data_IF_987645787123
#
_entry.id   IF_987645787123
#
_cell.length_a   1.000
_cell.length_b   1.000
_cell.length_c   1.000
_cell.angle_alpha   90.00
_cell.angle_beta   90.00
_cell.angle_gamma   90.00
#
_symmetry.space_group_name_H-M   'P 1'
#
loop_
_entity.id
_entity.type
_entity.pdbx_description
1 polymer ?
#
# COMPACT_ATOMS: atom_id res chain seq x y z
N UNK A 1 16.56 -9.05 7.08
CA UNK A 1 16.45 -9.65 8.16
C UNK A 1 17.14 -10.91 7.67
N UNK A 2 17.46 -12.49 8.15
CA UNK A 2 18.21 -13.04 7.96
C UNK A 2 16.74 -14.09 7.94
N UNK A 3 17.24 -15.02 7.31
CA UNK A 3 15.84 -15.74 7.28
C UNK A 3 16.25 -17.38 8.41
N UNK A 4 15.22 -17.28 8.54
CA UNK A 4 14.99 -18.80 9.54
C UNK A 4 16.26 -19.77 9.24
N UNK A 5 17.75 -20.44 9.66
CA UNK A 5 18.31 -21.24 9.79
C UNK A 5 17.91 -22.23 9.94
N UNK A 6 17.45 -23.37 8.84
CA UNK A 6 17.01 -24.47 8.68
C UNK A 6 17.87 -25.38 9.85
N UNK A 7 17.29 -26.60 10.28
CA UNK A 7 18.25 -27.21 10.57
C UNK A 7 19.52 -28.04 10.86
N UNK A 8 19.46 -28.21 9.21
CA UNK A 8 20.56 -28.48 9.00
C UNK A 8 21.53 -27.66 8.89
N UNK A 9 21.20 -26.41 8.64
CA UNK A 9 22.40 -25.38 8.07
C UNK A 9 22.60 -24.81 10.08
N UNK A 10 22.01 -24.71 11.25
CA UNK A 10 22.61 -24.88 12.50
C UNK A 10 23.22 -25.72 12.62
N UNK A 11 23.05 -27.00 12.25
CA UNK A 11 23.41 -28.04 12.53
C UNK A 11 25.01 -28.07 11.95
N UNK A 12 25.34 -27.81 10.87
CA UNK A 12 26.59 -27.58 9.75
C UNK A 12 27.15 -26.11 10.39
N UNK A 13 26.52 -24.94 10.64
CA UNK A 13 27.12 -23.76 10.74
C UNK A 13 27.98 -23.91 12.33
N UNK A 14 27.68 -24.59 13.38
CA UNK A 14 28.38 -24.75 14.32
C UNK A 14 29.96 -25.18 13.76
N UNK A 15 30.41 -25.62 12.66
CA UNK A 15 31.19 -26.66 12.61
C UNK A 15 31.87 -25.48 11.47
N UNK A 16 31.62 -24.45 10.90
CA UNK A 16 32.54 -23.16 9.45
C UNK A 16 33.45 -23.27 10.25
N UNK A 17 34.78 -22.75 9.63
CA UNK A 17 36.04 -22.85 9.46
C UNK A 17 37.30 -22.28 8.23
N UNK A 18 37.49 -22.20 8.55
CA UNK A 18 38.86 -21.66 7.18
C UNK A 18 39.14 -23.01 6.58
N UNK A 19 38.97 -23.86 5.55
CA UNK A 19 38.85 -24.46 4.54
C UNK A 19 37.08 -25.18 4.77
N UNK A 20 36.06 -24.83 5.36
CA UNK A 20 34.95 -25.28 5.15
C UNK A 20 33.95 -24.38 5.35
N UNK A 21 32.80 -24.57 4.10
CA UNK A 21 31.71 -23.79 4.20
C UNK A 21 30.90 -24.81 3.93
N UNK A 22 29.77 -24.69 4.87
CA UNK A 22 28.18 -25.89 4.61
C UNK A 22 27.68 -24.92 3.28
N UNK A 23 27.50 -26.19 2.03
CA UNK A 23 26.76 -26.44 1.11
C UNK A 23 24.92 -26.66 0.96
N UNK A 24 24.23 -25.61 1.11
CA UNK A 24 22.96 -26.27 1.07
C UNK A 24 22.58 -27.31 -0.07
N UNK A 25 23.19 -27.01 -0.69
CA UNK A 25 22.53 -27.97 -2.14
C UNK A 25 22.81 -29.08 -2.10
N UNK A 26 24.56 -29.48 -1.06
CA UNK A 26 25.07 -31.09 -1.35
C UNK A 26 24.30 -31.59 -0.16
N UNK A 27 24.10 -33.47 -0.42
CA UNK A 27 23.17 -34.11 0.44
C UNK A 27 23.60 -33.80 1.98
N UNK A 28 22.79 -34.02 2.96
CA UNK A 28 23.43 -33.95 3.97
C UNK A 28 24.95 -35.03 5.16
N UNK A 29 24.73 -35.92 4.17
CA UNK A 29 25.47 -37.23 4.47
C UNK A 29 26.35 -37.44 3.94
N UNK A 30 26.90 -36.34 2.44
CA UNK A 30 28.15 -36.45 1.71
C UNK A 30 28.07 -35.21 2.01
N UNK A 31 27.57 -34.30 2.47
CA UNK A 31 28.09 -32.83 3.59
C UNK A 31 29.07 -33.57 4.82
N UNK A 32 28.02 -34.17 5.18
CA UNK A 32 28.77 -34.17 6.67
C UNK A 32 30.00 -35.37 6.44
N UNK A 33 30.18 -36.03 5.46
CA UNK A 33 31.61 -36.89 4.88
C UNK A 33 32.57 -36.03 4.89
N UNK A 34 32.52 -34.88 4.24
CA UNK A 34 33.08 -33.63 3.45
C UNK A 34 33.81 -33.43 4.72
N UNK A 35 32.99 -32.97 5.67
CA UNK A 35 32.93 -32.14 7.08
C UNK A 35 34.00 -33.07 8.03
N UNK A 36 34.18 -34.37 7.54
CA UNK A 36 34.19 -35.47 8.66
C UNK A 36 35.81 -35.38 7.98
N UNK A 37 36.10 -35.04 6.87
CA UNK A 37 37.52 -35.59 6.23
C UNK A 37 37.93 -33.78 6.57
N UNK A 38 37.44 -33.18 6.16
CA UNK A 38 38.11 -31.43 6.36
C UNK A 38 38.69 -31.09 7.83
N UNK A 39 37.71 -32.09 8.42
CA UNK A 39 38.49 -31.90 10.18
C UNK A 39 39.46 -33.44 10.60
N UNK A 40 39.59 -33.63 9.59
CA UNK A 40 40.54 -35.34 9.66
C UNK A 40 39.55 -35.85 11.47
N UNK A 41 38.35 -35.96 11.65
CA UNK A 41 37.82 -36.65 12.71
C UNK A 41 37.74 -38.10 12.46
N UNK A 42 38.21 -38.60 14.04
CA UNK A 42 38.41 -40.34 13.92
C UNK A 42 37.37 -40.76 14.40
N UNK A 43 37.47 -42.19 14.22
CA UNK A 43 35.84 -42.40 14.44
C UNK A 43 35.35 -42.69 15.92
N UNK A 44 35.49 -42.39 16.37
CA UNK A 44 34.66 -41.49 17.44
C UNK A 44 33.99 -40.61 17.41
N UNK A 45 34.33 -39.51 17.09
CA UNK A 45 33.97 -38.18 16.86
C UNK A 45 32.89 -38.50 15.54
N UNK A 46 33.13 -39.21 15.05
CA UNK A 46 32.09 -39.11 13.74
C UNK A 46 30.97 -39.87 14.70
N UNK A 47 30.70 -40.59 15.19
CA UNK A 47 29.59 -41.63 15.70
C UNK A 47 29.26 -40.71 16.75
N UNK A 48 29.94 -39.90 17.66
CA UNK A 48 29.18 -38.77 18.43
C UNK A 48 28.27 -37.85 17.52
N UNK A 49 29.06 -37.32 16.56
CA UNK A 49 27.89 -36.17 15.51
C UNK A 49 27.22 -36.84 14.56
N UNK A 50 27.41 -38.22 14.00
CA UNK A 50 26.35 -38.89 13.19
C UNK A 50 25.38 -38.87 14.04
N UNK A 51 25.25 -39.02 15.27
CA UNK A 51 23.41 -39.07 15.68
C UNK A 51 22.68 -37.43 15.67
N UNK A 52 23.44 -36.36 16.02
CA UNK A 52 23.01 -35.15 15.90
C UNK A 52 23.13 -34.85 14.54
N UNK A 53 23.54 -35.45 13.61
CA UNK A 53 23.20 -34.91 12.16
C UNK A 53 22.11 -35.90 11.80
N UNK A 54 21.61 -37.12 11.86
CA UNK A 54 20.22 -38.17 12.10
C UNK A 54 19.29 -37.35 12.66
N UNK A 55 19.30 -36.74 13.48
CA UNK A 55 18.20 -35.99 14.54
C UNK A 55 17.81 -34.47 13.73
N UNK A 56 18.90 -34.36 12.96
CA UNK A 56 18.78 -32.45 12.22
C UNK A 56 18.07 -32.89 11.30
N UNK A 57 18.02 -33.97 10.29
CA UNK A 57 17.99 -34.78 9.21
C UNK A 57 16.33 -34.94 9.43
N UNK A 58 15.81 -35.39 10.43
CA UNK A 58 14.71 -35.69 10.73
C UNK A 58 13.89 -34.36 10.92
N UNK A 59 14.06 -33.60 11.76
CA UNK A 59 14.11 -32.62 11.92
C UNK A 59 13.54 -31.11 10.92
N UNK A 60 14.67 -31.65 10.08
CA UNK A 60 14.24 -30.89 8.75
C UNK A 60 13.33 -31.79 7.85
N UNK A 61 12.79 -32.99 8.02
CA UNK A 61 12.35 -33.55 7.53
C UNK A 61 10.89 -33.79 7.66
N UNK A 62 11.14 -33.10 9.06
CA UNK A 62 9.68 -32.83 10.11
C UNK A 62 8.99 -31.42 9.52
N UNK A 63 9.92 -30.66 9.39
CA UNK A 63 9.55 -29.13 8.94
C UNK A 63 9.23 -29.32 7.70
N UNK A 64 9.95 -29.75 6.39
CA UNK A 64 9.58 -29.87 5.56
C UNK A 64 8.05 -30.61 5.18
N UNK A 65 7.95 -31.76 5.89
CA UNK A 65 6.65 -32.26 5.82
C UNK A 65 5.31 -31.75 6.77
N UNK A 66 5.62 -30.64 7.49
CA UNK A 66 4.80 -29.46 8.11
C UNK A 66 4.54 -28.73 7.04
N UNK A 67 5.43 -28.08 6.59
CA UNK A 67 4.98 -27.25 5.55
C UNK A 67 4.57 -27.73 3.64
N UNK A 68 4.70 -29.11 3.92
CA UNK A 68 3.93 -30.03 2.77
C UNK A 68 2.94 -30.19 3.08
N UNK A 69 2.42 -29.64 4.28
CA UNK A 69 1.13 -29.45 4.77
C UNK A 69 -0.01 -28.74 4.59
N UNK A 70 0.90 -27.34 4.33
CA UNK A 70 0.55 -26.25 4.31
C UNK A 70 0.01 -25.92 2.83
N UNK A 71 1.42 -26.52 1.69
CA UNK A 71 1.04 -26.22 0.29
C UNK A 71 0.33 -27.20 -0.47
N UNK A 72 -0.74 -28.44 0.11
CA UNK A 72 -1.27 -28.47 -0.89
C UNK A 72 -2.15 -28.56 -1.94
N UNK A 73 -2.94 -27.55 -1.72
CA UNK A 73 -3.79 -27.23 -2.79
C UNK A 73 -3.40 -26.41 -3.83
N UNK A 74 -1.48 -26.20 -3.65
CA UNK A 74 -1.08 -25.96 -4.70
C UNK A 74 0.02 -26.81 -5.31
N UNK A 75 0.13 -27.65 -4.71
CA UNK A 75 0.92 -29.04 -5.18
C UNK A 75 -0.12 -30.06 -6.19
N UNK A 76 -1.27 -29.98 -5.33
CA UNK A 76 -2.27 -30.59 -6.18
C UNK A 76 -2.68 -30.42 -7.11
N UNK A 77 -2.49 -28.46 -7.68
CA UNK A 77 -2.85 -28.29 -9.03
C UNK A 77 -1.73 -27.94 -9.59
N UNK A 78 -0.51 -28.11 -9.48
CA UNK A 78 0.67 -28.05 -10.47
C UNK A 78 0.50 -29.74 -10.71
N UNK A 79 0.61 -30.33 -9.94
CA UNK A 79 0.85 -31.68 -10.04
C UNK A 79 0.52 -32.70 -10.92
N UNK A 80 -0.79 -32.07 -11.17
CA UNK A 80 -1.48 -32.33 -12.10
C UNK A 80 -0.86 -32.62 -13.55
N UNK A 81 -0.59 -31.42 -14.00
CA UNK A 81 0.54 -30.98 -14.85
C UNK A 81 1.88 -31.59 -15.16
N UNK A 82 2.24 -32.91 -14.52
CA UNK A 82 3.84 -33.41 -14.67
C UNK A 82 3.82 -33.67 -15.76
N UNK A 83 5.03 -33.77 -16.50
CA UNK A 83 5.11 -34.12 -17.68
C UNK A 83 6.38 -34.06 -18.01
N UNK A 84 7.08 -35.34 -19.32
CA UNK A 84 8.19 -35.24 -19.62
C UNK A 84 8.91 -33.46 -20.21
N UNK A 85 9.38 -32.46 -19.36
CA UNK A 85 9.81 -31.22 -19.53
C UNK A 85 9.32 -29.98 -18.57
N UNK A 86 8.64 -30.82 -17.69
CA UNK A 86 7.62 -29.59 -16.79
C UNK A 86 7.64 -30.42 -15.27
N UNK A 87 8.16 -29.85 -14.37
CA UNK A 87 7.70 -30.79 -13.06
C UNK A 87 8.41 -29.84 -11.70
N UNK A 88 7.03 -29.38 -11.06
CA UNK A 88 6.46 -28.55 -10.44
C UNK A 88 7.92 -28.52 -9.28
N UNK A 89 8.21 -26.89 -9.17
CA UNK A 89 8.83 -26.50 -8.26
C UNK A 89 8.93 -25.67 -7.28
N UNK A 90 8.73 -26.44 -5.72
CA UNK A 90 8.17 -25.59 -4.63
C UNK A 90 9.03 -24.28 -4.63
N UNK A 91 10.28 -24.11 -4.63
CA UNK A 91 10.44 -23.01 -4.28
C UNK A 91 10.87 -21.87 -5.40
N UNK A 92 10.20 -21.81 -6.53
CA UNK A 92 9.92 -20.72 -7.36
C UNK A 92 8.60 -19.94 -7.01
N UNK A 93 8.65 -18.79 -6.96
CA UNK A 93 7.59 -17.86 -6.76
C UNK A 93 6.36 -18.26 -7.47
N UNK A 94 4.93 -18.96 -6.52
CA UNK A 94 3.98 -19.20 -7.44
C UNK A 94 3.45 -18.75 -8.81
N UNK A 95 3.79 -17.52 -8.92
CA UNK A 95 3.01 -16.67 -10.07
C UNK A 95 3.94 -17.18 -11.57
N UNK A 96 5.29 -16.95 -11.06
CA UNK A 96 6.82 -17.56 -12.13
C UNK A 96 6.54 -19.21 -12.80
N UNK A 97 6.43 -19.66 -11.64
CA UNK A 97 6.19 -21.40 -11.70
C UNK A 97 4.62 -22.11 -12.68
N UNK A 98 3.66 -20.79 -12.37
CA UNK A 98 2.65 -21.01 -13.43
C UNK A 98 2.86 -20.27 -14.88
N UNK A 99 3.64 -19.34 -14.75
CA UNK A 99 4.56 -18.69 -16.02
C UNK A 99 5.34 -20.01 -17.03
N UNK A 100 6.00 -20.44 -16.15
CA UNK A 100 6.94 -22.02 -16.66
C UNK A 100 5.90 -23.10 -17.29
N UNK A 101 4.95 -23.23 -16.00
CA UNK A 101 4.05 -23.89 -16.89
C UNK A 101 3.21 -23.54 -18.06
N UNK A 102 2.76 -22.68 -18.56
CA UNK A 102 1.96 -22.30 -19.34
C UNK A 102 2.82 -22.14 -20.38
N UNK A 103 4.66 -21.59 -20.55
CA UNK A 103 5.41 -21.53 -21.54
C UNK A 103 5.76 -23.24 -21.83
N UNK A 104 5.65 -24.19 -20.85
CA UNK A 104 6.24 -25.54 -21.07
C UNK A 104 4.90 -26.23 -21.78
N UNK A 105 3.85 -26.36 -21.52
CA UNK A 105 2.80 -26.44 -22.10
C UNK A 105 2.40 -26.30 -23.56
N UNK A 106 2.74 -24.57 -23.96
CA UNK A 106 2.76 -23.81 -24.91
C UNK A 106 0.86 -23.75 -24.78
N UNK A 107 0.62 -23.23 -23.96
CA UNK A 107 -1.17 -23.28 -23.97
C UNK A 107 -1.31 -21.91 -24.76
N UNK A 108 -2.52 -22.29 -25.31
CA UNK A 108 -2.95 -20.74 -26.13
C UNK A 108 -3.57 -19.89 -25.25
N UNK A 109 -4.05 -18.95 -25.24
CA UNK A 109 -4.83 -17.34 -24.77
C UNK A 109 -6.49 -17.64 -23.96
N UNK A 110 -6.55 -18.95 -24.48
CA UNK A 110 -7.99 -19.35 -24.20
C UNK A 110 -7.85 -20.45 -22.97
N UNK A 111 -7.01 -21.44 -23.05
CA UNK A 111 -6.43 -22.42 -22.20
C UNK A 111 -5.84 -21.76 -20.53
N UNK A 112 -5.26 -20.63 -20.99
CA UNK A 112 -4.42 -20.39 -20.33
C UNK A 112 -5.59 -19.80 -18.87
N UNK A 113 -6.95 -18.74 -19.83
CA UNK A 113 -7.58 -18.18 -19.06
C UNK A 113 -8.70 -19.10 -18.46
N UNK A 114 -8.56 -20.39 -18.99
CA UNK A 114 -9.12 -21.45 -18.00
C UNK A 114 -8.46 -21.68 -17.18
N UNK A 115 -7.21 -22.14 -16.89
CA UNK A 115 -6.40 -22.68 -15.87
C UNK A 115 -5.20 -21.62 -15.16
N UNK A 116 -5.77 -20.39 -15.53
CA UNK A 116 -5.46 -19.02 -14.19
C UNK A 116 -6.49 -19.24 -13.69
N UNK A 117 -7.95 -19.41 -13.78
CA UNK A 117 -8.73 -19.80 -12.74
C UNK A 117 -9.05 -20.32 -11.81
N UNK A 118 -8.10 -21.73 -12.42
CA UNK A 118 -8.00 -22.77 -11.46
C UNK A 118 -6.95 -22.94 -10.84
N UNK A 119 -6.01 -21.68 -11.19
CA UNK A 119 -4.81 -21.59 -10.16
C UNK A 119 -4.90 -20.42 -9.09
N UNK A 120 -5.83 -19.72 -9.63
CA UNK A 120 -6.50 -18.81 -8.66
C UNK A 120 -7.33 -19.47 -7.47
N UNK A 121 -8.06 -20.18 -8.11
CA UNK A 121 -8.57 -20.64 -6.85
C UNK A 121 -7.59 -22.02 -6.11
N UNK A 122 -6.33 -21.98 -6.40
CA UNK A 122 -6.01 -23.05 -5.50
C UNK A 122 -5.01 -22.21 -4.91
N UNK A 123 -4.74 -21.23 -5.07
CA UNK A 123 -3.69 -20.33 -4.13
C UNK A 123 -4.57 -19.45 -3.17
N UNK A 124 -6.21 -19.38 -3.98
CA UNK A 124 -7.35 -19.35 -2.38
C UNK A 124 -7.17 -19.96 -1.53
N UNK A 125 -6.94 -21.31 -1.68
CA UNK A 125 -7.35 -22.58 -0.94
C UNK A 125 -5.94 -22.47 -0.20
N UNK A 126 -5.16 -22.53 -0.55
CA UNK A 126 -3.57 -22.32 0.08
C UNK A 126 -3.65 -21.02 1.21
N UNK A 127 -4.47 -19.77 0.95
CA UNK A 127 -4.18 -18.94 2.07
C UNK A 127 -5.58 -19.07 3.43
N UNK A 128 -6.60 -19.90 2.78
CA UNK A 128 -7.45 -19.79 3.38
C UNK A 128 -7.23 -20.92 4.61
N UNK A 129 -6.19 -21.90 4.49
CA UNK A 129 -5.77 -23.00 5.10
C UNK A 129 -4.55 -22.23 6.25
N UNK A 130 -3.81 -21.02 6.02
CA UNK A 130 -3.32 -20.11 6.82
C UNK A 130 -3.92 -19.47 7.72
N UNK A 131 -5.26 -19.30 7.68
CA UNK A 131 -6.01 -18.34 8.92
C UNK A 131 -5.95 -16.94 8.10
N UNK A 132 -6.90 -16.48 7.13
CA UNK A 132 -7.18 -15.34 6.85
C UNK A 132 -8.30 -14.36 7.35
N UNK A 133 -8.28 -13.53 7.99
CA UNK A 133 -9.62 -12.66 8.74
C UNK A 133 -10.24 -12.48 7.48
N UNK A 134 -11.64 -12.59 7.68
CA UNK A 134 -12.41 -12.55 6.74
C UNK A 134 -12.44 -10.92 6.54
N UNK A 135 -12.25 -11.03 5.04
CA UNK A 135 -12.11 -9.51 4.79
C UNK A 135 -13.70 -8.31 4.33
N UNK A 136 -13.72 -7.42 4.63
CA UNK A 136 -15.25 -6.73 4.36
C UNK A 136 -16.73 -7.09 3.29
N UNK A 137 -15.75 -7.24 2.03
CA UNK A 137 -16.40 -7.16 1.00
C UNK A 137 -17.12 -9.14 1.11
N UNK A 138 -16.31 -10.14 1.72
CA UNK A 138 -16.83 -11.42 1.55
C UNK A 138 -17.68 -11.58 3.06
N UNK A 139 -17.66 -10.65 4.00
CA UNK A 139 -18.79 -10.44 5.21
C UNK A 139 -19.71 -10.13 5.23
N UNK A 140 -20.14 -9.02 3.78
CA UNK A 140 -20.87 -8.04 3.81
C UNK A 140 -21.68 -8.54 2.36
N UNK A 141 -20.96 -9.46 1.27
CA UNK A 141 -21.62 -10.93 0.38
C UNK A 141 -22.39 -11.52 1.81
N UNK A 142 -21.91 -12.15 2.82
CA UNK A 142 -22.86 -13.33 3.43
C UNK A 142 -23.86 -12.79 4.21
N UNK A 143 -23.65 -11.42 4.80
CA UNK A 143 -24.74 -10.59 5.02
C UNK A 143 -26.08 -10.64 4.51
N UNK A 144 -26.30 -9.96 2.89
CA UNK A 144 -26.17 -9.62 2.11
C UNK A 144 -27.50 -10.78 1.83
N UNK A 145 -26.66 -12.43 2.42
CA UNK A 145 -27.36 -13.43 1.86
C UNK A 145 -27.88 -14.13 3.44
N UNK A 146 -28.00 -13.49 4.48
CA UNK A 146 -28.62 -14.09 5.61
C UNK A 146 -29.96 -14.20 5.86
N UNK A 147 -30.93 -15.17 6.22
CA UNK A 147 -32.14 -15.33 6.60
C UNK A 147 -32.38 -16.16 7.74
N UNK A 148 -33.49 -16.82 8.06
CA UNK A 148 -33.64 -17.22 9.20
C UNK A 148 -33.02 -18.78 9.21
N UNK A 149 -32.18 -19.23 8.64
CA UNK A 149 -31.60 -21.23 8.45
C UNK A 149 -29.76 -20.74 8.33
N UNK A 150 -29.80 -19.86 7.68
CA UNK A 150 -28.46 -19.13 7.65
C UNK A 150 -28.11 -18.11 8.33
N UNK A 151 -27.11 -17.80 9.06
CA UNK A 151 -26.05 -16.61 9.69
C UNK A 151 -24.96 -17.41 9.72
N UNK A 152 -23.70 -16.15 9.02
CA UNK A 152 -22.60 -17.00 8.57
C UNK A 152 -22.31 -16.77 9.99
N UNK A 153 -21.19 -17.90 10.10
CA UNK A 153 -19.95 -18.22 11.13
C UNK A 153 -18.64 -17.63 10.46
N UNK A 154 -18.27 -16.80 11.33
CA UNK A 154 -17.32 -16.30 11.26
C UNK A 154 -15.39 -17.36 11.89
N UNK A 155 -16.19 -18.18 12.02
CA UNK A 155 -15.11 -19.25 12.48
C UNK A 155 -14.82 -20.99 11.65
N UNK A 156 -15.53 -20.93 10.45
CA UNK A 156 -15.71 -21.41 9.44
C UNK A 156 -14.85 -21.02 7.90
N UNK A 157 -14.14 -21.98 7.64
CA UNK A 157 -13.87 -21.24 6.41
C UNK A 157 -14.72 -20.69 5.12
N UNK A 158 -14.14 -19.84 4.60
CA UNK A 158 -15.19 -19.19 3.76
C UNK A 158 -15.82 -19.51 2.20
N UNK A 159 -15.31 -20.74 2.05
CA UNK A 159 -15.74 -21.23 1.36
C UNK A 159 -16.11 -22.24 1.55
N UNK A 160 -16.43 -23.24 2.92
CA UNK A 160 -16.97 -24.05 3.47
C UNK A 160 -18.78 -23.18 3.80
N UNK A 161 -18.89 -21.87 4.13
CA UNK A 161 -19.77 -21.22 4.08
C UNK A 161 -20.46 -21.10 2.94
N UNK A 162 -20.35 -20.64 2.42
CA UNK A 162 -20.79 -20.54 0.69
C UNK A 162 -21.48 -21.73 0.14
N UNK A 163 -20.84 -22.68 0.32
CA UNK A 163 -21.36 -24.02 0.20
C UNK A 163 -22.87 -24.63 1.04
N UNK A 164 -22.31 -24.04 2.46
CA UNK A 164 -23.26 -23.90 3.57
C UNK A 164 -24.69 -23.22 2.72
N UNK A 165 -24.56 -22.01 2.28
CA UNK A 165 -25.32 -20.83 1.81
C UNK A 165 -26.16 -21.33 0.67
N UNK A 166 -25.75 -22.08 -0.10
CA UNK A 166 -25.85 -22.74 -1.31
C UNK A 166 -26.98 -23.73 -1.30
N UNK A 167 -26.16 -24.55 -0.44
CA UNK A 167 -27.38 -25.85 -0.35
C UNK A 167 -28.31 -25.39 0.52
N UNK A 168 -28.83 -24.36 1.49
CA UNK A 168 -29.68 -24.10 2.11
C UNK A 168 -30.61 -22.98 1.55
N UNK A 169 -29.78 -22.41 0.49
CA UNK A 169 -30.68 -21.69 -0.77
C UNK A 169 -31.63 -22.03 -1.77
N UNK A 170 -30.97 -23.49 -2.27
CA UNK A 170 -31.21 -24.25 -2.84
C UNK A 170 -31.25 -23.86 -4.46
N UNK A 171 -30.42 -23.21 -4.69
CA UNK A 171 -30.17 -21.43 -6.30
C UNK A 171 -30.40 -22.90 -7.46
N UNK A 172 -31.24 -22.79 -8.20
CA UNK A 172 -31.32 -23.11 -9.44
C UNK A 172 -29.77 -22.41 -9.85
N UNK A 173 -29.31 -23.68 -11.56
CA UNK A 173 -27.83 -23.42 -12.36
C UNK A 173 -27.96 -21.73 -12.55
N UNK A 174 -29.02 -20.98 -12.92
CA UNK A 174 -28.62 -19.93 -13.49
C UNK A 174 -28.15 -18.50 -12.16
N UNK A 175 -29.28 -18.61 -11.15
CA UNK A 175 -28.77 -18.10 -10.10
C UNK A 175 -27.22 -18.43 -9.28
N UNK A 176 -26.91 -19.54 -9.02
CA UNK A 176 -26.48 -20.11 -8.90
C UNK A 176 -24.86 -19.59 -9.19
N UNK A 177 -24.62 -19.48 -10.90
CA UNK A 177 -22.98 -19.14 -11.75
C UNK A 177 -23.18 -17.35 -11.25
N UNK A 178 -24.40 -16.80 -11.10
CA UNK A 178 -24.45 -15.24 -11.05
C UNK A 178 -23.94 -14.82 -9.30
N UNK A 179 -24.67 -15.88 -8.33
CA UNK A 179 -23.77 -15.69 -7.12
C UNK A 179 -22.67 -16.05 -6.64
N UNK A 180 -21.72 -17.25 -7.41
CA UNK A 180 -20.53 -17.61 -6.84
C UNK A 180 -20.09 -16.62 -7.86
N UNK A 181 -20.01 -15.53 -8.98
CA UNK A 181 -19.64 -14.81 -9.25
C UNK A 181 -19.44 -13.72 -8.61
N UNK A 182 -20.50 -13.38 -7.70
CA UNK A 182 -20.39 -12.62 -7.12
C UNK A 182 -19.09 -12.25 -5.46
N UNK A 183 -19.57 -14.28 -5.18
CA UNK A 183 -19.17 -14.25 -3.58
C UNK A 183 -17.42 -14.07 -4.40
N UNK A 184 -16.77 -14.83 -5.34
CA UNK A 184 -15.82 -14.58 -5.73
C UNK A 184 -15.04 -13.12 -6.56
N UNK A 185 -16.02 -12.46 -6.59
CA UNK A 185 -15.45 -10.99 -6.93
C UNK A 185 -15.63 -9.86 -5.22
N UNK A 186 -15.94 -10.87 -4.67
CA UNK A 186 -15.94 -9.93 -2.79
C UNK A 186 -14.59 -10.98 -2.74
N UNK A 187 -14.57 -11.78 -2.94
CA UNK A 187 -13.24 -12.91 -2.43
C UNK A 187 -11.90 -11.92 -3.06
N UNK A 188 -11.95 -11.40 -4.18
CA UNK A 188 -10.72 -10.98 -4.71
C UNK A 188 -10.49 -9.80 -4.61
N UNK A 189 -11.60 -8.68 -3.95
CA UNK A 189 -11.85 -7.76 -3.87
C UNK A 189 -10.57 -7.51 -1.95
N UNK A 190 -11.11 -8.19 -1.29
CA UNK A 190 -10.68 -8.96 -0.07
C UNK A 190 -9.30 -9.12 -0.24
N UNK A 191 -8.87 -9.87 -1.25
CA UNK A 191 -7.49 -10.80 -1.28
C UNK A 191 -6.85 -9.45 -1.45
N UNK A 192 -7.28 -8.74 -2.37
CA UNK A 192 -6.47 -7.02 -3.10
C UNK A 192 -6.10 -6.34 -1.86
N UNK A 193 -8.01 -6.37 -1.09
CA UNK A 193 -7.42 -5.25 -0.06
C UNK A 193 -6.46 -5.24 1.46
N UNK A 194 -6.98 -6.89 1.23
CA UNK A 194 -5.38 -7.56 2.55
C UNK A 194 -3.88 -7.84 2.33
N UNK A 195 -4.18 -7.36 0.54
CA UNK A 195 -3.06 -7.38 0.37
C UNK A 195 -2.25 -5.77 0.68
N UNK A 196 -3.45 -4.85 0.62
CA UNK A 196 -3.07 -3.18 0.76
C UNK A 196 -3.16 -3.36 2.26
N UNK A 197 -3.38 -4.46 3.10
CA UNK A 197 -2.92 -3.96 4.60
C UNK A 197 -1.99 -4.47 5.32
N UNK A 198 -1.23 -4.78 3.92
CA UNK A 198 0.29 -5.72 4.34
C UNK A 198 1.77 -4.36 5.18
N UNK A 199 1.35 -3.41 5.13
CA UNK A 199 2.49 -2.76 5.97
C UNK A 199 1.44 -1.57 7.54
N UNK A 200 2.46 -1.03 7.93
CA UNK A 200 2.12 -0.30 9.41
C UNK A 200 1.69 0.98 8.78
N UNK A 201 1.59 1.78 7.52
CA UNK A 201 1.62 2.87 7.15
C UNK A 201 0.04 3.26 6.42
N UNK A 202 -0.13 2.30 5.97
CA UNK A 202 -1.49 2.54 5.49
C UNK A 202 -2.56 2.09 6.42
N UNK A 203 -2.11 1.34 7.09
CA UNK A 203 -3.26 0.62 8.23
C UNK A 203 -2.96 2.13 9.16
N UNK A 204 -2.16 2.17 9.42
CA UNK A 204 -2.38 4.16 10.15
C UNK A 204 -3.37 4.57 10.19
N UNK A 205 -3.82 5.52 8.65
CA UNK A 205 -5.06 6.32 9.25
C UNK A 205 -6.27 5.35 8.36
N UNK A 206 -6.30 4.14 7.88
CA UNK A 206 -7.50 3.39 8.15
C UNK A 206 -7.44 2.95 10.01
N UNK A 207 -6.89 2.19 10.79
CA UNK A 207 -6.90 1.93 12.28
C UNK A 207 -7.17 3.11 12.55
N UNK A 208 -6.41 4.34 12.43
CA UNK A 208 -7.70 5.38 13.15
C UNK A 208 -8.99 5.48 12.81
N UNK A 209 -9.49 5.36 11.57
CA UNK A 209 -10.99 5.92 10.98
C UNK A 209 -11.48 4.57 11.60
N UNK A 210 -11.22 3.25 11.55
CA UNK A 210 -11.56 1.89 12.62
C UNK A 210 -11.74 2.42 13.87
N UNK A 211 -10.61 3.02 14.55
CA UNK A 211 -11.28 3.17 15.74
C UNK A 211 -12.35 4.53 16.22
N UNK A 212 -12.47 5.48 15.16
CA UNK A 212 -13.68 6.55 15.28
C UNK A 212 -14.71 5.47 14.88
N UNK A 213 -14.91 4.48 14.52
CA UNK A 213 -16.61 3.78 13.92
C UNK A 213 -17.95 3.94 15.32
N UNK A 214 -18.72 4.72 14.71
CA UNK A 214 -19.71 4.85 16.08
C UNK A 214 -20.90 4.70 15.26
N UNK A 215 -22.40 4.97 15.89
CA UNK A 215 -23.87 4.43 15.65
C UNK A 215 -23.73 5.73 13.80
N UNK A 216 -23.89 5.15 13.02
CA UNK A 216 -24.21 5.87 11.63
C UNK A 216 -23.04 6.04 10.79
N UNK A 217 -21.87 5.82 11.35
CA UNK A 217 -20.11 6.19 10.53
C UNK A 217 -19.27 4.35 10.78
N UNK A 218 -19.72 4.26 9.54
CA UNK A 218 -18.21 2.73 9.68
C UNK A 218 -17.33 2.95 8.16
N UNK A 219 -15.81 2.19 8.84
CA UNK A 219 -15.10 2.75 7.48
C UNK A 219 -15.02 1.36 6.94
N UNK A 220 -15.54 2.18 5.71
CA UNK A 220 -15.39 1.11 4.22
C UNK A 220 -13.98 1.08 3.12
N UNK A 221 -12.84 1.21 4.11
CA UNK A 221 -11.92 1.08 3.07
C UNK A 221 -11.94 1.95 1.74
N UNK A 222 -12.61 3.13 1.81
CA UNK A 222 -12.26 4.68 1.31
C UNK A 222 -11.35 5.38 1.68
N UNK A 223 -10.92 6.45 0.49
CA UNK A 223 -9.72 7.41 0.54
C UNK A 223 -10.26 8.43 1.93
N UNK A 224 -8.67 8.23 2.68
CA UNK A 224 -9.14 8.73 4.18
C UNK A 224 -9.81 10.30 4.46
N UNK A 225 -8.96 11.14 3.62
CA UNK A 225 -10.36 12.58 3.31
C UNK A 225 -11.67 12.28 3.36
N UNK A 226 -12.28 11.44 2.52
CA UNK A 226 -13.43 11.31 2.26
C UNK A 226 -14.11 10.39 3.31
N UNK A 227 -13.66 9.41 3.82
CA UNK A 227 -13.91 8.82 5.34
C UNK A 227 -14.02 9.64 6.02
N UNK A 228 -12.83 10.33 6.28
CA UNK A 228 -13.26 11.16 7.33
C UNK A 228 -13.88 12.69 7.34
N UNK A 229 -14.58 12.72 5.70
CA UNK A 229 -15.67 13.79 5.77
C UNK A 229 -17.27 13.25 6.23
N UNK A 230 -17.13 11.88 5.75
CA UNK A 230 -18.45 11.07 6.37
C UNK A 230 -18.41 10.31 8.03
N UNK A 231 -17.45 10.60 8.48
CA UNK A 231 -17.26 11.13 9.73
C UNK A 231 -17.51 11.60 10.63
N UNK A 232 -17.01 13.42 10.07
CA UNK A 232 -17.55 14.48 10.48
C UNK A 232 -18.91 14.90 10.41
N UNK A 233 -19.64 14.43 9.43
CA UNK A 233 -20.95 14.73 8.72
C UNK A 233 -21.71 14.08 9.83
N UNK A 234 -21.55 12.80 10.51
CA UNK A 234 -22.01 11.74 11.82
C UNK A 234 -22.05 12.75 12.98
N UNK A 235 -20.84 12.42 13.48
CA UNK A 235 -20.48 13.21 14.24
C UNK A 235 -21.13 14.79 14.36
N UNK A 236 -21.23 15.41 13.55
CA UNK A 236 -22.40 16.47 13.32
C UNK A 236 -23.43 16.46 13.38
N UNK A 237 -24.03 15.40 13.19
CA UNK A 237 -24.77 15.28 12.98
C UNK A 237 -25.75 15.29 14.64
N UNK A 238 -24.89 13.79 15.48
CA UNK A 238 -25.44 14.02 16.52
C UNK A 238 -25.16 15.10 17.70
N UNK A 239 -24.58 16.02 17.21
CA UNK A 239 -23.73 16.79 17.89
C UNK A 239 -25.01 18.12 17.86
N UNK A 240 -25.52 17.96 16.48
CA UNK A 240 -26.58 19.04 16.41
C UNK A 240 -27.98 18.62 16.97
N UNK A 241 -27.84 17.00 17.53
CA UNK A 241 -29.12 16.44 17.63
C UNK A 241 -29.50 17.03 19.58
N UNK A 242 -28.18 16.81 19.92
CA UNK A 242 -28.06 16.64 21.47
C UNK A 242 -28.27 18.54 21.40
N UNK A 243 -28.17 19.29 21.02
CA UNK A 243 -28.01 20.73 21.41
C UNK A 243 -29.62 21.07 20.94
N UNK A 244 -29.81 20.30 20.02
CA UNK A 244 -31.88 20.59 19.31
C UNK A 244 -32.48 20.28 20.47
N UNK A 245 -31.99 18.74 21.62
CA UNK A 245 -32.85 18.11 22.68
C UNK A 245 -32.56 19.35 23.82
N UNK A 246 -31.69 19.85 23.64
CA UNK A 246 -31.17 20.67 25.08
C UNK A 246 -31.55 22.48 24.71
N UNK A 247 -32.50 22.42 23.32
CA UNK A 247 -33.16 23.88 23.32
C UNK A 247 -31.45 24.95 22.59
N UNK A 248 -30.96 24.57 22.25
CA UNK A 248 -30.17 25.35 21.98
C UNK A 248 -29.46 25.87 20.06
N UNK A 249 -29.55 27.28 19.96
CA UNK A 249 -29.32 27.45 18.59
C UNK A 249 -28.42 26.81 17.69
N UNK A 250 -28.79 26.00 16.58
CA UNK A 250 -27.80 25.28 15.44
C UNK A 250 -27.54 25.74 14.68
N UNK A 251 -27.89 27.11 13.86
CA UNK A 251 -27.46 27.87 13.04
C UNK A 251 -26.66 28.52 12.64
N UNK A 252 -25.50 28.54 13.91
CA UNK A 252 -24.39 29.16 13.40
C UNK A 252 -23.46 28.38 13.23
N UNK A 253 -22.62 26.95 12.46
CA UNK A 253 -21.63 26.45 12.35
C UNK A 253 -20.77 26.70 13.66
N UNK A 254 -21.37 26.58 14.67
CA UNK A 254 -20.50 26.71 15.79
C UNK A 254 -19.70 25.31 16.55
N UNK A 255 -20.51 24.25 15.62
CA UNK A 255 -19.90 23.08 15.74
C UNK A 255 -18.26 23.08 15.41
N UNK A 256 -17.70 23.74 14.07
CA UNK A 256 -16.40 24.24 13.44
C UNK A 256 -15.55 24.41 14.70
N UNK A 257 -16.08 25.27 15.71
CA UNK A 257 -15.45 25.84 16.77
C UNK A 257 -15.31 25.21 17.99
N UNK A 258 -16.66 23.81 17.62
CA UNK A 258 -16.17 23.17 19.32
C UNK A 258 -15.08 22.17 19.79
N UNK A 259 -14.41 21.94 20.74
CA UNK A 259 -13.37 21.53 21.05
C UNK A 259 -13.22 20.49 20.70
N UNK A 260 -14.77 19.38 20.83
CA UNK A 260 -14.65 17.89 19.82
C UNK A 260 -14.10 18.21 18.38
N UNK A 261 -14.57 18.40 17.95
CA UNK A 261 -14.43 19.25 16.38
C UNK A 261 -12.80 19.32 16.21
N UNK A 262 -12.42 20.45 17.05
CA UNK A 262 -10.78 21.31 16.52
C UNK A 262 -10.56 19.35 16.95
N UNK A 263 -10.32 18.59 18.16
CA UNK A 263 -9.53 17.90 18.53
C UNK A 263 -9.56 16.48 17.67
N UNK A 264 -11.16 16.40 16.69
CA UNK A 264 -10.93 15.05 15.86
C UNK A 264 -10.37 15.52 14.62
N UNK A 265 -10.26 16.66 14.01
CA UNK A 265 -9.40 17.34 13.05
C UNK A 265 -8.11 17.27 13.38
N UNK A 266 -7.79 17.68 14.75
CA UNK A 266 -6.22 18.08 14.47
C UNK A 266 -5.43 16.54 14.81
N UNK A 267 -6.43 15.85 15.63
CA UNK A 267 -5.84 14.09 15.41
C UNK A 267 -6.12 13.46 14.32
N UNK A 268 -6.81 13.60 13.50
CA UNK A 268 -6.79 12.88 12.18
C UNK A 268 -5.81 13.36 11.15
N UNK A 269 -4.86 15.10 11.43
CA UNK A 269 -4.00 15.23 10.60
C UNK A 269 -2.69 15.07 11.59
N UNK A 270 -2.63 15.06 12.82
CA UNK A 270 -1.45 14.48 13.30
C UNK A 270 -1.38 12.92 12.31
N UNK A 271 -1.83 12.33 12.22
CA UNK A 271 -2.58 10.69 11.83
C UNK A 271 -1.62 10.86 10.62
N UNK A 272 -2.16 11.82 9.42
CA UNK A 272 -2.00 11.89 8.41
C UNK A 272 -0.25 12.88 8.16
N UNK A 273 0.44 13.53 8.88
CA UNK A 273 1.41 13.85 9.63
C UNK A 273 2.55 12.31 9.60
N UNK A 274 1.75 11.47 10.62
CA UNK A 274 2.85 10.79 10.97
C UNK A 274 2.42 9.74 10.04
N UNK A 275 1.85 9.30 9.26
CA UNK A 275 2.01 8.42 7.97
C UNK A 275 2.71 9.02 7.05
N UNK A 276 2.87 10.23 6.62
CA UNK A 276 4.03 11.06 5.90
C UNK A 276 5.18 10.69 6.55
N UNK A 277 5.81 10.87 7.98
CA UNK A 277 6.79 10.40 8.11
C UNK A 277 7.72 9.35 8.35
N UNK A 278 6.47 8.11 8.26
CA UNK A 278 6.96 7.05 8.20
C UNK A 278 7.42 6.79 6.59
N UNK A 279 6.13 6.74 5.72
CA UNK A 279 6.95 7.08 4.47
C UNK A 279 8.63 7.27 3.91
N UNK A 280 8.17 8.79 4.84
CA UNK A 280 9.52 9.19 4.48
C UNK A 280 10.69 8.53 5.00
N UNK A 281 10.32 8.06 6.26
CA UNK A 281 11.58 7.13 6.65
C UNK A 281 11.60 6.05 6.36
N UNK A 282 10.52 5.37 5.49
CA UNK A 282 10.90 4.09 4.78
C UNK A 282 11.64 4.55 3.52
N UNK A 283 11.74 5.45 2.87
CA UNK A 283 12.61 6.05 1.86
C UNK A 283 14.00 6.33 2.25
N UNK A 284 13.95 6.91 3.64
CA UNK A 284 15.27 7.23 4.38
C UNK A 284 16.24 6.49 4.65
N UNK A 285 15.69 4.68 5.24
CA UNK A 285 15.82 3.66 5.47
C UNK A 285 16.36 2.74 3.96
N UNK A 286 15.88 2.86 3.10
CA UNK A 286 16.38 2.36 1.88
C UNK A 286 17.68 3.45 1.26
N UNK A 287 17.29 4.85 0.72
CA UNK A 287 17.96 5.47 -0.19
C UNK A 287 19.22 5.87 1.21
N UNK A 288 19.39 5.93 2.39
CA UNK A 288 20.30 6.54 3.40
C UNK A 288 20.42 8.02 3.21
N UNK A 289 19.60 8.92 2.56
CA UNK A 289 19.17 10.14 3.04
C UNK A 289 18.37 10.89 4.17
N UNK A 290 18.57 12.30 4.31
CA UNK A 290 17.71 12.67 5.20
C UNK A 290 16.31 13.07 4.77
N UNK A 291 15.48 13.32 5.52
CA UNK A 291 14.14 13.50 5.05
C UNK A 291 14.01 14.41 3.98
N UNK A 292 14.73 15.45 4.65
CA UNK A 292 14.48 16.57 3.20
C UNK A 292 15.46 16.81 2.22
N UNK A 293 16.55 15.90 2.02
CA UNK A 293 17.42 15.47 0.85
C UNK A 293 16.70 14.50 0.25
N UNK A 294 15.52 13.59 0.51
CA UNK A 294 14.63 12.95 -0.54
C UNK A 294 14.13 13.77 -1.19
N UNK A 295 12.76 14.97 -0.21
CA UNK A 295 12.63 15.09 -1.42
C UNK A 295 13.32 16.43 -2.14
N UNK A 296 14.48 17.15 -1.77
CA UNK A 296 15.45 17.99 -2.36
C UNK A 296 15.53 16.87 -3.52
N UNK A 297 15.92 15.69 -3.65
CA UNK A 297 15.99 14.66 -4.81
C UNK A 297 14.91 14.33 -5.97
N UNK A 298 13.47 14.43 -5.29
CA UNK A 298 12.77 14.17 -5.93
C UNK A 298 12.22 15.36 -6.79
N UNK A 299 12.14 16.44 -6.17
CA UNK A 299 11.52 18.23 -6.48
C UNK A 299 12.38 18.91 -6.83
N UNK A 300 13.72 19.13 -6.26
CA UNK A 300 15.12 19.88 -6.64
C UNK A 300 14.80 20.34 -8.12
N UNK A 301 16.03 21.19 -8.37
CA UNK A 301 15.83 21.51 -10.04
C UNK A 301 16.95 20.24 -10.70
N UNK A 302 16.36 19.14 -11.31
CA UNK A 302 17.58 18.27 -11.87
C UNK A 302 17.68 19.50 -13.10
N UNK A 303 19.65 19.40 -12.81
CA UNK A 303 20.00 19.97 -13.82
C UNK A 303 20.43 18.51 -14.90
N UNK A 304 19.39 18.66 -15.54
CA UNK A 304 19.57 17.59 -16.56
C UNK A 304 18.85 18.67 -17.88
N UNK A 305 20.40 18.87 -18.69
CA UNK A 305 20.34 19.57 -19.38
C UNK A 305 21.14 17.81 -20.19
N UNK A 306 20.44 17.27 -21.69
CA UNK A 306 21.10 16.16 -22.40
C UNK A 306 22.30 16.90 -22.91
N UNK A 307 22.51 17.83 -22.67
CA UNK A 307 23.60 18.55 -23.79
C UNK A 307 25.04 18.65 -23.36
N UNK A 308 25.27 18.30 -21.61
CA UNK A 308 26.00 19.04 -20.82
C UNK A 308 26.22 17.63 -19.84
N UNK A 309 27.04 16.89 -20.40
CA UNK A 309 27.54 15.47 -19.45
C UNK A 309 27.85 16.08 -18.23
N UNK A 310 27.29 16.61 -17.26
CA UNK A 310 27.41 17.72 -16.40
C UNK A 310 26.87 16.83 -15.12
N UNK A 311 26.94 16.03 -13.91
CA UNK A 311 27.20 15.11 -13.26
C UNK A 311 26.45 16.45 -12.17
N UNK A 312 25.00 16.33 -12.32
CA UNK A 312 24.29 17.70 -11.50
C UNK A 312 23.84 17.00 -10.18
N UNK A 313 24.70 17.63 -9.03
CA UNK A 313 23.40 17.30 -8.06
C UNK A 313 23.73 16.10 -7.56
N UNK A 314 24.18 15.26 -7.88
CA UNK A 314 24.30 13.50 -8.00
C UNK A 314 25.86 13.63 -6.95
N UNK A 315 25.21 13.14 -5.63
CA UNK A 315 26.48 12.88 -4.33
C UNK A 315 26.84 14.37 -3.51
N UNK A 316 27.87 14.51 -3.47
CA UNK A 316 28.28 15.65 -2.59
C UNK A 316 28.00 16.76 -1.92
N UNK A 317 27.19 17.71 -3.44
CA UNK A 317 26.16 18.80 -2.79
C UNK A 317 24.72 18.76 -2.24
N UNK A 318 24.12 17.41 -2.42
CA UNK A 318 23.08 16.97 -1.88
C UNK A 318 23.07 16.71 -0.76
N UNK A 319 24.45 15.69 -0.55
CA UNK A 319 24.28 15.10 0.86
C UNK A 319 24.91 16.57 1.97
N UNK A 320 25.96 17.25 1.29
CA UNK A 320 26.07 18.65 2.00
C UNK A 320 24.73 20.07 2.01
N UNK A 321 23.29 19.49 1.37
CA UNK A 321 22.90 20.21 1.20
C UNK A 321 22.10 20.47 3.00
N UNK A 322 22.20 21.71 3.35
CA UNK A 322 21.53 21.57 4.84
C UNK A 322 20.00 22.18 4.78
N UNK A 323 18.48 21.65 5.52
CA UNK A 323 17.45 21.78 5.75
C UNK A 323 17.22 23.43 5.12
N UNK A 324 17.97 24.44 5.45
CA UNK A 324 17.58 26.10 5.01
C UNK A 324 17.76 26.09 3.95
N UNK A 325 18.88 25.29 3.23
CA UNK A 325 19.00 25.38 1.61
C UNK A 325 17.75 24.82 1.23
N UNK A 326 17.47 23.50 1.51
CA UNK A 326 16.42 22.79 0.91
C UNK A 326 15.38 23.16 1.06
N UNK A 327 14.77 24.01 2.18
CA UNK A 327 13.36 24.87 2.35
C UNK A 327 13.18 26.05 1.42
N UNK A 328 14.31 26.48 0.62
CA UNK A 328 14.30 27.75 -0.53
C UNK A 328 14.05 26.72 -1.74
N UNK A 329 14.80 25.58 -2.06
CA UNK A 329 14.27 24.75 -3.13
C UNK A 329 12.97 24.42 -3.36
N UNK A 330 12.08 23.87 -2.14
CA UNK A 330 11.09 23.12 -1.70
C UNK A 330 9.90 24.23 -1.59
N UNK A 331 10.03 25.30 -1.35
CA UNK A 331 9.66 26.96 -1.57
C UNK A 331 8.81 27.02 -2.54
N UNK A 332 9.25 26.00 -4.12
CA UNK A 332 9.03 26.57 -5.48
C UNK A 332 7.98 25.01 -5.95
N UNK A 333 8.10 23.81 -5.00
CA UNK A 333 7.31 22.99 -5.24
C UNK A 333 5.82 22.74 -4.84
N UNK A 334 4.82 22.66 -5.71
CA UNK A 334 3.60 22.88 -5.28
C UNK A 334 2.79 21.29 -5.23
N UNK A 335 2.88 20.81 -4.48
CA UNK A 335 2.34 19.31 -4.29
C UNK A 335 1.09 19.28 -3.79
N UNK A 336 0.26 17.77 -3.94
CA UNK A 336 -0.63 17.73 -2.98
C UNK A 336 0.03 16.55 -1.57
N UNK A 337 -0.24 16.68 -0.80
CA UNK A 337 0.41 16.05 0.36
C UNK A 337 -0.14 14.52 0.43
N UNK A 338 -1.65 14.39 -0.09
CA UNK A 338 -2.20 12.97 0.05
C UNK A 338 -2.10 12.41 -1.61
N UNK A 339 -1.60 13.22 -2.02
CA UNK A 339 -1.73 12.72 -3.36
C UNK A 339 0.06 12.07 -3.79
N UNK A 340 0.69 12.92 -3.27
CA UNK A 340 2.08 12.16 -2.64
C UNK A 340 2.20 10.85 -2.05
N UNK A 341 1.16 10.62 -0.82
CA UNK A 341 1.21 9.67 0.43
C UNK A 341 0.79 8.32 -0.85
N UNK A 342 -0.66 8.47 -1.30
CA UNK A 342 -1.36 8.08 -2.39
C UNK A 342 -0.29 6.88 -3.44
N UNK A 343 1.10 8.14 -4.17
CA UNK A 343 1.37 7.63 -5.25
C UNK A 343 2.78 6.86 -4.64
N UNK A 344 3.24 7.69 -3.55
CA UNK A 344 4.70 6.42 -3.07
C UNK A 344 4.77 5.42 -2.07
N UNK A 345 3.42 5.36 -1.72
CA UNK A 345 2.95 4.39 -0.42
C UNK A 345 3.19 3.25 -1.38
N UNK A 346 2.52 2.87 -2.69
CA UNK A 346 2.13 1.83 -2.94
C UNK A 346 3.83 1.59 -4.19
N UNK A 347 4.40 2.43 -4.55
CA UNK A 347 5.94 1.98 -4.81
C UNK A 347 6.94 1.62 -3.48
N UNK A 348 7.25 2.45 -2.68
CA UNK A 348 7.70 1.83 -1.65
C UNK A 348 7.66 0.44 -0.72
N UNK A 349 6.60 -0.17 -0.84
CA UNK A 349 6.06 -1.27 -0.85
C UNK A 349 6.85 -2.58 -1.31
N UNK A 350 7.09 -1.92 -2.60
CA UNK A 350 7.50 -2.61 -3.06
C UNK A 350 8.75 -2.45 -4.22
N UNK A 351 10.06 -1.48 -3.37
CA UNK A 351 10.84 -0.42 -4.02
C UNK A 351 11.62 -1.13 -5.46
N UNK A 352 12.05 -1.17 -6.63
CA UNK A 352 11.93 -1.37 -7.39
C UNK A 352 13.60 -1.74 -7.36
N UNK A 353 13.98 -0.72 -6.77
CA UNK A 353 15.73 -1.11 -6.06
C UNK A 353 15.74 -0.49 -4.84
N UNK A 354 17.18 -1.23 -4.45
CA UNK A 354 18.07 -0.69 -3.46
C UNK A 354 18.90 0.45 -3.71
N UNK A 355 19.21 0.76 -4.46
CA UNK A 355 19.72 1.64 -4.90
C UNK A 355 19.63 3.17 -4.68
N UNK A 356 19.99 3.83 -4.28
CA UNK A 356 19.65 5.05 -3.74
C UNK A 356 19.75 6.13 -4.65
N UNK A 357 20.32 5.89 -5.80
CA UNK A 357 20.12 7.21 -6.38
C UNK A 357 19.44 6.57 -7.42
N UNK A 358 19.43 5.37 -7.79
CA UNK A 358 18.58 4.51 -9.08
C UNK A 358 17.16 5.01 -8.45
N UNK A 359 16.76 4.61 -7.36
CA UNK A 359 15.30 4.41 -6.57
C UNK A 359 15.33 6.21 -6.65
N UNK A 360 15.60 7.15 -6.50
CA UNK A 360 15.52 8.73 -6.92
C UNK A 360 15.19 9.10 -7.90
N UNK A 361 16.05 8.52 -9.29
CA UNK A 361 15.62 9.01 -10.53
C UNK A 361 15.01 8.34 -11.25
N UNK A 362 14.32 6.95 -10.54
CA UNK A 362 13.18 6.16 -11.07
C UNK A 362 11.95 7.25 -10.46
N UNK A 363 11.84 7.30 -9.16
CA UNK A 363 10.61 8.16 -8.68
C UNK A 363 10.61 9.59 -9.06
N UNK A 364 11.23 10.22 -9.10
CA UNK A 364 11.23 11.53 -9.77
C UNK A 364 10.34 12.04 -10.89
N UNK A 365 10.32 11.32 -12.15
CA UNK A 365 9.11 11.58 -13.57
C UNK A 365 7.97 11.51 -12.64
N UNK A 366 7.45 10.52 -11.51
CA UNK A 366 6.69 10.28 -11.03
C UNK A 366 6.02 11.81 -9.93
N UNK A 367 6.95 12.08 -9.18
CA UNK A 367 6.87 13.23 -8.78
C UNK A 367 6.70 14.76 -8.89
N UNK A 368 7.86 14.53 -10.36
CA UNK A 368 7.32 15.51 -11.05
C UNK A 368 5.73 15.54 -11.57
N UNK A 369 5.14 14.58 -12.21
CA UNK A 369 3.74 14.74 -12.38
C UNK A 369 2.82 14.87 -11.66
N UNK A 370 3.44 14.58 -10.03
CA UNK A 370 2.44 15.16 -9.26
C UNK A 370 2.44 16.62 -8.47
N UNK A 371 3.31 17.56 -9.16
CA UNK A 371 3.58 18.99 -8.50
C UNK A 371 2.74 19.35 -10.08
N UNK A 372 2.06 20.42 -8.96
CA UNK A 372 1.24 21.85 -9.77
C UNK A 372 2.15 22.69 -10.57
N UNK A 373 1.69 23.26 -11.61
CA UNK A 373 2.54 24.72 -12.11
C UNK A 373 2.71 25.99 -10.55
N UNK A 374 1.50 26.20 -9.91
CA UNK A 374 1.22 27.27 -8.83
C UNK A 374 0.71 26.80 -7.63
N UNK A 375 0.86 27.98 -7.11
CA UNK A 375 -0.25 27.59 -5.66
C UNK A 375 -1.81 27.77 -5.93
N UNK A 376 -2.09 28.46 -6.89
CA UNK A 376 -3.62 28.80 -7.22
C UNK A 376 -4.17 27.64 -7.59
N UNK A 377 -3.59 26.95 -8.54
CA UNK A 377 -3.96 25.26 -9.36
C UNK A 377 -4.04 24.54 -7.98
N UNK A 378 -2.78 24.40 -7.56
CA UNK A 378 -2.94 23.40 -5.91
C UNK A 378 -4.22 23.95 -5.29
N UNK A 379 -3.94 24.73 -4.86
CA UNK A 379 -5.50 25.25 -4.41
C UNK A 379 -6.56 24.81 -4.97
N UNK A 380 -7.17 24.95 -6.14
CA UNK A 380 -8.24 25.01 -6.29
C UNK A 380 -8.73 23.22 -6.54
N UNK A 381 -7.58 22.37 -7.19
CA UNK A 381 -7.19 21.51 -7.11
C UNK A 381 -7.89 20.70 -5.54
N UNK A 382 -6.97 21.47 -4.47
CA UNK A 382 -6.85 20.96 -2.96
C UNK A 382 -8.94 20.93 -2.23
N UNK A 383 -9.40 22.34 -2.95
CA UNK A 383 -10.44 22.53 -2.41
C UNK A 383 -11.49 21.63 -3.29
N UNK A 384 -11.54 21.31 -4.89
CA UNK A 384 -12.63 20.53 -5.05
C UNK A 384 -12.57 18.97 -4.78
N UNK A 385 -11.06 18.38 -4.47
CA UNK A 385 -10.92 17.25 -3.78
C UNK A 385 -10.87 16.80 -2.58
N UNK A 386 -11.15 18.05 -1.61
CA UNK A 386 -10.99 18.21 -0.06
C UNK A 386 -10.08 17.55 0.57
N UNK A 387 -9.22 17.73 -0.16
CA UNK A 387 -7.75 17.28 0.36
C UNK A 387 -6.60 18.21 0.78
N UNK A 388 -7.07 19.02 1.49
CA UNK A 388 -6.31 20.04 2.44
C UNK A 388 -5.66 19.55 3.18
N UNK A 389 -4.21 19.79 3.97
CA UNK A 389 -3.68 20.03 5.11
C UNK A 389 -3.60 21.25 5.73
N UNK A 390 -3.77 21.24 7.03
CA UNK A 390 -4.18 22.90 7.88
C UNK A 390 -2.30 22.69 8.23
N UNK A 391 -1.56 23.70 7.84
CA UNK A 391 -0.48 24.19 8.18
C UNK A 391 -0.39 24.49 9.78
N UNK A 392 -1.51 24.74 9.95
CA UNK A 392 -1.20 24.91 12.04
C UNK A 392 -1.22 23.83 13.08
N UNK A 393 -1.15 22.95 12.13
CA UNK A 393 -1.61 21.82 12.95
C UNK A 393 0.04 21.15 12.56
N UNK A 394 0.53 20.96 11.01
CA UNK A 394 2.02 20.55 10.68
C UNK A 394 3.11 21.31 11.84
N UNK A 395 3.95 20.13 12.01
CA UNK A 395 5.23 20.27 13.61
C UNK A 395 5.68 20.93 12.32
N UNK A 396 5.99 22.27 13.43
CA UNK A 396 6.81 23.56 12.72
C UNK A 396 8.37 23.59 12.08
N UNK A 397 8.79 22.58 12.68
CA UNK A 397 10.44 22.05 12.45
C UNK A 397 10.44 20.60 11.99
N UNK A 398 9.02 19.81 11.25
CA UNK A 398 9.05 18.56 10.68
C UNK A 398 9.51 18.99 9.12
N UNK A 399 9.32 17.95 8.59
CA UNK A 399 9.98 17.84 6.89
C UNK A 399 8.86 18.13 6.12
N UNK A 400 7.48 17.82 6.74
CA UNK A 400 6.02 18.13 5.91
C UNK A 400 5.95 19.77 5.53
N UNK A 401 5.89 20.81 6.88
CA UNK A 401 6.41 21.74 6.39
C UNK A 401 6.78 22.54 5.38
N UNK A 402 8.11 21.75 4.47
CA UNK A 402 8.92 22.36 4.11
C UNK A 402 8.25 21.86 2.64
N UNK A 403 7.32 21.15 2.59
CA UNK A 403 5.94 21.23 1.47
C UNK A 403 4.58 21.75 1.34
N UNK A 404 4.19 22.13 3.03
CA UNK A 404 3.37 22.84 2.93
C UNK A 404 3.09 24.50 2.26
N UNK A 405 1.99 24.71 1.51
CA UNK A 405 2.07 26.26 1.33
C UNK A 405 0.96 26.88 1.75
N UNK A 406 0.76 27.92 2.21
CA UNK A 406 -0.55 28.46 2.48
C UNK A 406 -1.21 29.55 1.89
N UNK A 407 -1.81 27.97 1.42
CA UNK A 407 -3.08 28.39 0.30
C UNK A 407 -3.99 29.45 1.16
N UNK A 408 -4.50 28.96 2.37
CA UNK A 408 -5.04 30.23 2.67
C UNK A 408 -5.16 31.59 3.02
N UNK A 409 -3.53 32.12 2.24
CA UNK A 409 -2.92 33.82 1.95
C UNK A 409 -3.89 33.92 1.08
N UNK A 410 -4.29 33.19 -0.08
CA UNK A 410 -5.14 33.75 -1.51
C UNK A 410 -6.31 33.18 -1.25
N UNK A 411 -7.08 33.21 0.27
CA UNK A 411 -8.46 32.78 0.52
C UNK A 411 -9.18 34.37 1.25
N UNK A 412 -8.75 35.50 1.10
CA UNK A 412 -9.11 36.71 0.57
C UNK A 412 -9.34 36.96 -1.29
N UNK A 413 -10.50 36.09 -1.66
CA UNK A 413 -10.36 35.95 -3.19
C UNK A 413 -10.88 34.53 -3.68
N UNK A 414 -10.35 33.64 -2.48
CA UNK A 414 -10.28 32.59 -2.94
C UNK A 414 -12.05 31.83 -3.47
N UNK A 415 -12.99 32.57 -2.57
CA UNK A 415 -14.21 31.93 -2.95
C UNK A 415 -14.87 32.58 -4.27
N UNK A 416 -14.07 34.01 -4.58
CA UNK A 416 -14.29 34.31 -5.79
C UNK A 416 -13.81 33.56 -7.04
N UNK A 417 -12.48 33.35 -6.85
CA UNK A 417 -11.70 32.41 -7.65
C UNK A 417 -12.52 31.13 -8.00
N UNK A 418 -12.57 30.55 -6.63
CA UNK A 418 -13.54 29.12 -7.38
C UNK A 418 -14.65 29.44 -7.97
N UNK A 419 -15.41 30.06 -7.58
CA UNK A 419 -16.62 30.82 -8.19
C UNK A 419 -16.70 31.31 -10.27
N UNK A 420 -15.14 31.97 -10.33
CA UNK A 420 -15.00 31.89 -11.53
C UNK A 420 -14.35 30.76 -12.26
N UNK A 421 -13.44 30.23 -11.64
CA UNK A 421 -13.35 28.91 -12.33
C UNK A 421 -14.57 27.99 -12.58
N UNK A 422 -15.25 27.84 -11.53
CA UNK A 422 -16.72 26.77 -12.10
C UNK A 422 -17.58 27.43 -13.14
N UNK A 423 -18.07 28.95 -13.19
CA UNK A 423 -18.12 29.40 -14.41
C UNK A 423 -17.47 29.61 -15.34
N UNK A 424 -16.16 29.53 -15.55
CA UNK A 424 -14.89 29.25 -16.43
C UNK A 424 -14.86 27.95 -16.75
N UNK A 425 -15.45 27.04 -16.08
CA UNK A 425 -15.21 25.08 -16.29
C UNK A 425 -16.31 24.59 -16.35
N UNK A 426 -17.21 25.49 -16.15
CA UNK A 426 -18.68 25.28 -16.78
C UNK A 426 -18.82 23.45 -16.63
N UNK A 427 -19.62 22.45 -17.87
CA UNK A 427 -19.91 21.42 -17.83
C UNK A 427 -18.90 20.61 -17.38
N UNK A 428 -17.68 20.91 -18.09
CA UNK A 428 -15.94 20.34 -18.32
C UNK A 428 -15.76 19.84 -16.35
N UNK A 429 -16.10 20.48 -15.72
CA UNK A 429 -16.07 20.53 -14.20
C UNK A 429 -16.86 19.59 -13.72
N UNK A 430 -17.98 19.23 -13.92
CA UNK A 430 -19.08 18.23 -14.00
C UNK A 430 -18.55 16.88 -14.69
N UNK A 431 -17.97 16.54 -15.50
CA UNK A 431 -17.29 15.26 -16.01
C UNK A 431 -16.55 14.90 -15.25
N UNK A 432 -15.68 16.03 -14.74
CA UNK A 432 -13.97 16.13 -14.29
C UNK A 432 -14.73 15.50 -12.87
N UNK A 433 -15.17 15.87 -12.31
CA UNK A 433 -15.93 15.26 -10.88
C UNK A 433 -16.96 14.46 -10.70
N UNK A 434 -16.86 13.39 -11.77
CA UNK A 434 -17.68 12.34 -12.45
C UNK A 434 -16.60 11.22 -12.28
N UNK A 435 -15.61 11.74 -12.78
CA UNK A 435 -14.46 10.91 -12.82
C UNK A 435 -12.95 11.17 -11.45
N UNK A 436 -13.87 11.78 -10.76
CA UNK A 436 -12.95 12.14 -9.32
C UNK A 436 -11.52 13.30 -9.44
N UNK A 437 -10.44 12.72 -8.59
CA UNK A 437 -9.48 13.40 -8.81
C UNK A 437 -8.79 13.16 -9.92
N UNK A 438 -8.47 12.43 -11.07
CA UNK A 438 -7.89 12.05 -11.88
C UNK A 438 -8.54 13.12 -13.00
N UNK A 439 -9.96 13.10 -12.66
CA UNK A 439 -10.26 14.28 -14.05
C UNK A 439 -10.91 15.73 -13.35
N UNK A 440 -10.20 16.25 -11.99
CA UNK A 440 -9.90 17.46 -11.82
C UNK A 440 -8.77 17.75 -12.11
N UNK A 441 -7.52 16.80 -11.65
CA UNK A 441 -6.36 17.76 -12.41
C UNK A 441 -6.10 17.63 -13.42
N UNK A 442 -6.87 16.59 -14.54
CA UNK A 442 -6.57 16.68 -15.94
C UNK A 442 -7.01 17.94 -16.65
N UNK A 443 -8.62 18.17 -16.15
CA UNK A 443 -9.03 19.59 -16.34
C UNK A 443 -8.32 20.97 -15.85
N UNK A 444 -7.47 20.70 -14.89
CA UNK A 444 -6.81 21.84 -14.30
C UNK A 444 -5.69 22.19 -15.02
N UNK A 445 -4.88 21.40 -15.34
CA UNK A 445 -3.62 21.34 -16.08
C UNK A 445 -3.79 21.44 -17.98
N UNK A 446 -5.49 20.93 -17.88
CA UNK A 446 -6.08 20.89 -19.99
C UNK A 446 -5.21 22.22 -20.17
N UNK A 447 -5.24 23.50 -19.87
CA UNK A 447 -5.39 24.66 -20.63
C UNK A 447 -4.94 25.94 -19.33
N UNK A 448 -4.63 27.38 -19.72
CA UNK A 448 -4.25 28.44 -18.64
C UNK A 448 -6.24 28.45 -18.52
N UNK A 449 -6.12 29.17 -17.63
CA UNK A 449 -7.82 29.26 -17.24
C UNK A 449 -7.78 31.12 -17.16
N UNK A 450 -8.23 31.79 -17.90
CA UNK A 450 -8.45 33.10 -17.58
C UNK A 450 -8.81 33.84 -16.01
N UNK A 451 -9.54 32.72 -14.98
CA UNK A 451 -9.35 33.33 -13.94
C UNK A 451 -8.29 33.55 -13.12
N UNK A 452 -7.22 33.17 -13.12
CA UNK A 452 -6.07 32.65 -12.45
C UNK A 452 -4.81 33.94 -13.04
N UNK A 453 -5.34 34.74 -13.85
CA UNK A 453 -4.87 35.58 -14.74
C UNK A 453 -4.37 37.31 -13.54
N UNK A 454 -5.45 36.84 -12.99
CA UNK A 454 -6.03 37.85 -12.36
C UNK A 454 -4.77 37.97 -11.14
N UNK A 455 -4.87 36.64 -10.21
CA UNK A 455 -4.09 36.60 -9.32
C UNK A 455 -2.70 36.62 -9.32
N UNK A 456 -2.48 36.19 -10.57
CA UNK A 456 -0.57 36.45 -11.03
C UNK A 456 -0.36 37.79 -11.54
N UNK A 457 -1.32 39.03 -11.76
CA UNK A 457 -0.93 40.36 -11.33
C UNK A 457 -0.88 40.81 -10.15
N UNK A 458 -1.80 40.05 -8.90
CA UNK A 458 -1.65 40.14 -7.76
C UNK A 458 -0.41 39.53 -6.62
N UNK A 459 0.12 38.82 -6.67
CA UNK A 459 1.31 37.88 -6.76
C UNK A 459 2.64 38.51 -6.86
N UNK A 460 2.36 39.62 -8.23
CA UNK A 460 3.74 40.17 -8.57
C UNK A 460 3.88 41.60 -7.11
N UNK A 461 3.25 41.74 -6.35
CA UNK A 461 2.99 43.52 -5.96
C UNK A 461 2.98 42.65 -4.02
N UNK A 462 3.23 41.07 -3.78
CA UNK A 462 3.30 41.74 -2.52
C UNK A 462 4.50 40.29 -2.29
N UNK A 463 5.46 41.05 -1.41
CA UNK A 463 6.82 40.05 -1.34
C UNK A 463 5.99 39.24 -0.01
N UNK A 464 6.91 38.11 -0.17
CA UNK A 464 6.66 36.69 0.70
C UNK A 464 7.03 36.63 1.89
#
# INVERSE_FOLDING_TARGET
MSTPNGPLQEFFSQFNFHGYTYDPHTPALEEFKFLCQARQWGRRKIREHETALLLAVEREQDLRRSLAGLNMPLQEFFSQFNFYGYTYDPHTPVLEEFGFLCQAWQWGPSMIREQEMAFLIAVERERDLRGSLVGPNVFDFFRKYEFQRFTYNLDAPIQSEFQRLVKLRGWGEANLSKVAQQFNRAVVLDATEQSVLGTQEAGLLAHWLIEQECHGYRYLGGLPEIEFKKLVRVKRWKWNQVRREAGMDTRNEAWKESEEFNQLHTEFYEVVEEAFNLLLDSFCQIARFEPWQVLVGLYGPGLYGPEQGIIGLYGQELESMGKEAAKIILKSVFVNIFDFLDAFQEILRDPPTTDRWMLLQLLRPLAIELQFPNNSLLGVYSALTNRVFPLEIAEKDGTLVLLLHRIRVFWKGFRGLMKDFEEEAGYELQEAEAEGRVGIRRLLLSREWACFHSLRARQQAVPF
#
